data_IF_879371678020
#
_entry.id   IF_879371678020
#
_cell.length_a   1.000
_cell.length_b   1.000
_cell.length_c   1.000
_cell.angle_alpha   90.00
_cell.angle_beta   90.00
_cell.angle_gamma   90.00
#
_symmetry.space_group_name_H-M   'P 1'
#
loop_
_entity.id
_entity.type
_entity.pdbx_description
1 polymer ?
#
# COMPACT_ATOMS: atom_id res chain seq x y z
N UNK A 1 -18.09 -18.01 12.95
CA UNK A 1 -17.27 -17.42 11.78
C UNK A 1 -16.09 -16.43 11.65
N UNK A 2 -15.47 -16.46 13.17
CA UNK A 2 -14.59 -15.61 13.26
C UNK A 2 -12.85 -16.05 13.29
N UNK A 3 -12.59 -17.47 12.97
CA UNK A 3 -11.72 -18.58 12.54
C UNK A 3 -11.35 -18.08 11.21
N UNK A 4 -12.44 -18.36 10.28
CA UNK A 4 -12.05 -17.91 8.81
C UNK A 4 -11.58 -16.52 8.26
N UNK A 5 -12.15 -15.32 9.14
CA UNK A 5 -11.69 -13.66 9.43
C UNK A 5 -9.86 -13.79 10.03
N UNK A 6 -9.76 -14.43 10.95
CA UNK A 6 -8.88 -14.60 11.47
C UNK A 6 -7.87 -15.03 10.16
N UNK A 7 -8.15 -16.48 9.67
CA UNK A 7 -6.61 -16.91 9.21
C UNK A 7 -6.78 -16.13 7.53
N UNK A 8 -7.90 -15.33 7.20
CA UNK A 8 -7.75 -14.50 6.09
C UNK A 8 -6.53 -13.19 6.33
N UNK A 9 -7.04 -12.74 7.77
CA UNK A 9 -6.04 -11.62 7.79
C UNK A 9 -4.22 -12.10 8.34
N UNK A 10 -4.76 -13.51 8.28
CA UNK A 10 -2.89 -13.72 8.30
C UNK A 10 -2.14 -14.52 6.76
N UNK A 11 -3.33 -13.98 6.02
CA UNK A 11 -2.60 -14.27 4.86
C UNK A 11 -1.82 -13.81 4.24
N UNK A 12 -0.34 -13.97 4.92
CA UNK A 12 0.83 -12.76 4.55
C UNK A 12 1.10 -12.85 2.97
N UNK A 13 1.21 -13.87 2.68
CA UNK A 13 1.55 -13.86 0.89
C UNK A 13 0.25 -13.32 -0.05
N UNK A 14 -1.03 -12.95 0.29
CA UNK A 14 -2.21 -12.05 -0.19
C UNK A 14 -1.51 -10.78 0.14
N UNK A 15 -1.15 -10.61 1.28
CA UNK A 15 -1.28 -9.23 1.95
C UNK A 15 0.15 -8.83 1.15
N UNK A 16 1.04 -9.68 0.93
CA UNK A 16 2.73 -9.16 0.56
C UNK A 16 2.44 -9.13 -1.24
N UNK A 17 1.53 -9.72 -1.73
CA UNK A 17 1.06 -9.58 -2.81
C UNK A 17 0.54 -8.33 -3.16
N UNK A 18 -0.60 -7.65 -2.75
CA UNK A 18 -1.24 -7.11 -2.68
C UNK A 18 -0.93 -5.52 -2.38
N UNK A 19 -0.10 -5.62 -1.21
CA UNK A 19 1.33 -4.55 -1.19
C UNK A 19 2.71 -4.71 -2.10
N UNK A 20 2.68 -5.81 -3.12
CA UNK A 20 3.76 -5.34 -3.69
C UNK A 20 2.80 -4.96 -5.79
N UNK A 21 1.47 -4.80 -5.74
CA UNK A 21 0.46 -4.77 -6.45
C UNK A 21 0.90 -2.74 -6.83
N UNK A 22 0.45 -2.94 -5.26
CA UNK A 22 0.36 -1.09 -4.97
C UNK A 22 1.73 -0.47 -5.28
N UNK A 23 2.93 -0.87 -4.47
CA UNK A 23 4.07 -0.40 -4.70
C UNK A 23 4.24 -0.62 -6.57
N UNK A 24 4.13 -1.53 -7.46
CA UNK A 24 4.05 -1.54 -9.03
C UNK A 24 3.39 -0.30 -9.42
N UNK A 25 2.20 0.09 -8.93
CA UNK A 25 1.40 1.15 -9.29
C UNK A 25 1.96 2.43 -8.64
N UNK A 26 2.30 2.38 -7.66
CA UNK A 26 3.63 3.63 -7.46
C UNK A 26 4.44 4.18 -8.20
N UNK A 27 5.40 2.96 -8.79
CA UNK A 27 6.51 2.97 -9.60
C UNK A 27 6.41 3.51 -10.75
N UNK A 28 5.25 2.78 -11.49
CA UNK A 28 4.51 3.37 -12.91
C UNK A 28 4.07 4.67 -12.77
N UNK A 29 4.27 5.56 -11.25
CA UNK A 29 3.56 6.95 -11.48
C UNK A 29 2.14 6.87 -11.50
N UNK A 30 1.48 6.05 -11.18
CA UNK A 30 -0.48 5.61 -11.23
C UNK A 30 -0.56 6.52 -9.41
N UNK A 31 -2.08 7.27 -9.21
CA UNK A 31 -2.12 7.67 -8.14
C UNK A 31 -3.21 6.23 -7.35
N UNK A 32 -2.20 6.08 -6.82
CA UNK A 32 -2.74 5.09 -5.29
C UNK A 32 -3.20 5.52 -4.40
N UNK A 33 -3.42 6.56 -4.28
CA UNK A 33 -4.65 7.62 -2.94
C UNK A 33 -5.94 7.32 -4.03
N UNK A 34 -6.19 7.14 -5.14
CA UNK A 34 -7.43 6.91 -6.05
C UNK A 34 -7.38 5.70 -6.63
N UNK A 35 -6.53 4.53 -6.19
CA UNK A 35 -6.71 3.60 -6.43
C UNK A 35 -7.30 3.02 -5.39
N UNK A 36 -6.70 3.28 -4.14
CA UNK A 36 -6.91 2.66 -2.90
C UNK A 36 -8.34 3.25 -2.74
N UNK A 37 -8.63 4.31 -2.52
CA UNK A 37 -10.34 4.47 -2.72
C UNK A 37 -11.28 4.24 -3.50
N UNK A 38 -11.02 3.76 -4.64
CA UNK A 38 -11.72 2.97 -5.95
C UNK A 38 -11.97 1.60 -6.04
N UNK A 39 -10.74 1.27 -5.20
CA UNK A 39 -10.99 -0.51 -4.39
C UNK A 39 -12.62 -0.94 -3.99
N UNK A 40 -12.89 -2.09 -4.29
CA UNK A 40 -13.72 -2.66 -3.44
C UNK A 40 -13.60 -3.17 -2.43
N UNK A 41 -14.44 -2.89 -1.25
CA UNK A 41 -14.88 -2.96 -0.47
C UNK A 41 -14.20 -5.13 0.11
N UNK A 42 -12.99 -5.12 1.17
CA UNK A 42 -12.46 -6.13 1.61
C UNK A 42 -11.17 -6.10 2.06
N UNK A 43 -10.26 -7.43 1.80
CA UNK A 43 -9.05 -7.62 2.40
C UNK A 43 -8.14 -6.60 1.70
N UNK A 44 -8.19 -6.42 -0.06
CA UNK A 44 -7.44 -5.33 -0.46
C UNK A 44 -7.58 -3.75 -0.36
N UNK A 45 -8.76 -3.64 0.04
CA UNK A 45 -8.53 -2.08 0.41
C UNK A 45 -8.42 -1.76 1.81
N UNK A 46 -8.23 -3.00 2.68
CA UNK A 46 -8.12 -2.50 4.06
C UNK A 46 -5.83 -2.87 3.86
N UNK A 47 -5.75 -3.76 3.44
CA UNK A 47 -4.21 -3.22 2.67
C UNK A 47 -3.56 -2.21 2.32
N UNK A 48 -4.66 -2.17 1.02
CA UNK A 48 -4.18 -0.63 0.23
C UNK A 48 -4.19 0.68 1.03
N UNK A 49 -5.47 0.77 1.85
CA UNK A 49 -5.66 1.86 2.32
C UNK A 49 -4.22 2.11 4.03
N UNK A 50 -4.18 0.66 4.25
CA UNK A 50 -2.68 0.52 5.44
C UNK A 50 -1.38 1.13 4.63
N UNK A 51 -1.41 0.76 3.53
CA UNK A 51 0.07 0.99 2.69
C UNK A 51 0.26 2.18 2.24
N UNK A 52 -0.75 2.94 1.27
CA UNK A 52 -1.10 4.37 0.95
C UNK A 52 0.18 5.29 1.77
N UNK A 53 -0.70 5.18 2.81
CA UNK A 53 0.11 6.70 3.44
C UNK A 53 1.71 6.18 4.15
N UNK A 54 1.77 4.77 4.09
CA UNK A 54 3.39 4.68 4.37
C UNK A 54 4.14 4.88 3.00
N UNK A 55 3.91 4.81 1.41
CA UNK A 55 4.35 4.93 0.67
C UNK A 55 4.57 6.60 0.04
N UNK A 56 3.70 7.30 0.76
CA UNK A 56 3.53 8.79 0.88
C UNK A 56 4.82 9.30 1.74
N UNK A 57 4.43 8.88 2.62
CA UNK A 57 5.69 9.09 4.01
C UNK A 57 7.20 9.07 3.47
N UNK A 58 7.19 7.59 2.89
CA UNK A 58 8.66 7.70 2.59
C UNK A 58 8.81 8.31 0.92
N UNK A 59 8.03 8.38 0.30
CA UNK A 59 8.00 9.54 -1.18
C UNK A 59 8.91 10.78 -0.37
N UNK A 60 8.03 11.59 0.88
CA UNK A 60 8.11 12.76 1.47
C UNK A 60 9.57 13.22 1.74
N UNK A 61 10.04 11.85 2.26
CA UNK A 61 11.52 11.71 3.36
C UNK A 61 12.56 11.72 1.96
N UNK A 62 11.93 10.81 1.02
CA UNK A 62 13.08 10.72 -0.55
C UNK A 62 13.17 12.55 -0.79
N UNK A 63 12.07 12.86 -0.85
CA UNK A 63 11.89 14.29 -1.68
C UNK A 63 12.67 15.29 -0.61
N UNK A 64 12.40 15.26 0.88
CA UNK A 64 13.38 15.84 1.26
C UNK A 64 14.58 15.72 1.75
N UNK A 65 14.86 14.43 1.02
CA UNK A 65 16.53 13.95 1.76
C UNK A 65 17.45 14.03 0.23
N UNK A 66 16.83 15.45 -0.75
CA UNK A 66 17.87 15.98 -1.49
C UNK A 66 19.36 16.11 -0.72
N UNK A 67 20.27 15.55 -1.21
CA UNK A 67 21.56 16.08 -0.69
C UNK A 67 21.71 17.53 -0.86
N UNK A 68 22.18 18.05 0.14
CA UNK A 68 23.08 19.66 0.24
C UNK A 68 23.54 19.48 -0.76
N UNK A 69 23.53 20.36 -1.67
CA UNK A 69 24.20 20.86 -2.69
C UNK A 69 25.38 21.11 -2.45
N UNK A 70 26.50 20.48 -2.48
CA UNK A 70 28.04 20.55 -2.27
C UNK A 70 28.61 21.16 -3.60
#
# INVERSE_FOLDING_TARGET
>A
MALMEWIKRWNFIERARLERQLLEAFDRGEDIDALAANCEPGFEKEVWEAMVPRIRKMERMMRDQKPPQS
#
